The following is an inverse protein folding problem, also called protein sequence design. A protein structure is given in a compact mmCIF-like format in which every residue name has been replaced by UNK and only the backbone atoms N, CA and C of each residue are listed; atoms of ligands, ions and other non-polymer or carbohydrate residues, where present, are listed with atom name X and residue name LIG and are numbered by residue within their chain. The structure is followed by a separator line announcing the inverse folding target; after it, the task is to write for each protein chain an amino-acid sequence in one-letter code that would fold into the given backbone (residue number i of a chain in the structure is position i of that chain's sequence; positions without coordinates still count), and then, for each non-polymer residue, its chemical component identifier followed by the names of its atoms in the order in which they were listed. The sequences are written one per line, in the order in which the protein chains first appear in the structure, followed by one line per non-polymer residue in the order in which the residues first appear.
data_IF_536930041851
#
_entry.id   IF_536930041851
#
_cell.length_a   1.000
_cell.length_b   1.000
_cell.length_c   1.000
_cell.angle_alpha   90.00
_cell.angle_beta   90.00
_cell.angle_gamma   90.00
#
_symmetry.space_group_name_H-M   'P 1'
#
loop_
_entity.id
_entity.type
_entity.pdbx_description
1 polymer ?
#
# COMPACT_ATOMS: atom_id res chain seq x y z
N UNK A 1 -6.49 1.76 -8.02
CA UNK A 1 -6.60 0.67 -6.74
C UNK A 1 -5.23 0.27 -5.67
N UNK A 2 -5.73 0.14 -4.89
CA UNK A 2 -4.12 -0.06 -3.35
C UNK A 2 -3.23 -1.48 -3.67
N UNK A 3 -1.86 -1.17 -3.12
CA UNK A 3 -1.18 -1.87 -2.85
C UNK A 3 -1.67 -2.74 -2.19
N UNK A 4 -1.23 -4.52 -2.32
CA UNK A 4 -1.69 -5.52 -1.38
C UNK A 4 -0.43 -5.77 0.00
N UNK A 5 -0.03 -4.85 0.92
CA UNK A 5 0.77 -5.15 1.61
C UNK A 5 0.61 -6.28 2.42
N UNK A 6 1.73 -6.80 2.91
CA UNK A 6 2.04 -7.80 3.54
C UNK A 6 2.20 -7.57 5.21
N UNK A 7 1.45 -7.82 5.67
CA UNK A 7 1.90 -7.10 7.77
C UNK A 7 2.89 -8.25 7.79
N UNK A 8 3.97 -7.15 8.32
CA UNK A 8 5.16 -8.19 9.12
C UNK A 8 4.89 -8.70 10.35
N UNK A 9 5.61 -10.06 10.49
CA UNK A 9 5.89 -10.95 11.38
C UNK A 9 7.01 -10.43 12.54
N UNK A 10 6.77 -10.97 13.61
CA UNK A 10 7.86 -10.62 14.72
C UNK A 10 8.20 -11.87 15.66
N UNK A 11 9.36 -11.44 16.17
CA UNK A 11 9.84 -12.86 17.13
C UNK A 11 9.54 -12.55 19.22
N UNK A 12 9.75 -13.25 19.54
CA UNK A 12 9.64 -12.97 20.82
C UNK A 12 10.53 -12.04 21.45
N UNK A 13 10.41 -11.54 22.64
CA UNK A 13 11.54 -10.54 23.28
C UNK A 13 10.62 -10.27 24.59
N UNK A 14 11.36 -10.03 25.62
CA UNK A 14 10.98 -10.05 26.66
C UNK A 14 11.44 -8.18 27.18
N UNK A 15 11.04 -7.53 27.19
CA UNK A 15 11.17 -6.36 27.30
C UNK A 15 12.14 -6.66 28.94
N UNK A 16 12.07 -6.77 30.06
CA UNK A 16 12.53 -7.21 31.52
C UNK A 16 13.98 -7.58 30.89
N UNK A 17 14.56 -8.48 30.50
CA UNK A 17 15.66 -8.36 30.18
C UNK A 17 16.18 -7.36 29.31
N UNK A 18 16.05 -6.12 29.04
CA UNK A 18 16.92 -5.46 28.45
C UNK A 18 16.76 -3.70 29.02
N UNK A 19 15.31 -3.84 29.70
CA UNK A 19 15.12 -2.49 30.16
C UNK A 19 14.34 -2.48 32.12
N UNK A 20 15.04 -1.84 32.82
CA UNK A 20 14.71 -1.75 34.33
C UNK A 20 13.93 0.08 34.34
N UNK A 21 12.92 -0.25 35.24
CA UNK A 21 12.20 1.28 35.68
C UNK A 21 12.20 0.82 37.49
N UNK A 22 12.87 2.07 37.89
CA UNK A 22 12.89 2.06 39.41
C UNK A 22 11.58 2.29 39.97
N UNK A 23 10.51 3.56 38.83
CA UNK A 23 9.55 4.37 39.21
C UNK A 23 8.24 3.32 38.82
N UNK A 24 8.35 2.56 37.63
CA UNK A 24 7.26 1.96 37.08
C UNK A 24 7.75 0.52 36.57
N UNK A 25 8.01 -0.62 37.99
CA UNK A 25 8.47 -1.81 37.74
C UNK A 25 7.83 -2.74 36.85
N UNK A 26 6.22 -2.61 36.82
CA UNK A 26 5.61 -3.68 35.88
C UNK A 26 5.94 -3.23 34.11
N UNK A 27 6.01 -1.63 34.39
CA UNK A 27 5.99 -1.16 32.80
C UNK A 27 6.89 -1.97 31.96
N UNK A 28 8.13 -2.45 31.95
CA UNK A 28 8.45 -3.75 31.22
C UNK A 28 7.63 -4.78 30.97
N UNK A 29 7.30 -5.39 31.98
CA UNK A 29 6.10 -6.64 32.21
C UNK A 29 4.87 -6.45 31.14
N UNK A 30 4.65 -5.25 31.11
CA UNK A 30 2.97 -5.49 30.76
C UNK A 30 3.37 -4.84 28.79
N UNK A 31 4.33 -3.98 28.60
CA UNK A 31 4.86 -3.92 27.10
C UNK A 31 5.32 -5.44 26.82
N UNK A 32 6.19 -6.07 26.96
CA UNK A 32 6.41 -7.99 26.63
C UNK A 32 4.53 -8.62 26.49
N UNK A 33 3.99 -8.50 27.61
CA UNK A 33 2.69 -8.89 27.33
C UNK A 33 1.86 -8.35 26.12
N UNK A 34 1.49 -7.08 25.86
CA UNK A 34 0.63 -6.60 24.53
C UNK A 34 1.75 -6.86 23.50
N UNK A 35 3.09 -6.49 23.44
CA UNK A 35 3.44 -7.31 22.44
C UNK A 35 3.68 -8.67 22.00
N UNK A 36 3.71 -9.29 23.08
CA UNK A 36 3.09 -10.91 22.62
C UNK A 36 1.80 -11.16 22.15
N UNK A 37 0.96 -10.57 22.57
CA UNK A 37 -0.39 -10.59 21.48
C UNK A 37 -0.38 -10.13 20.58
N UNK A 38 0.28 -8.97 20.04
CA UNK A 38 0.08 -8.08 19.01
C UNK A 38 1.01 -9.38 18.01
N UNK A 39 2.49 -10.16 18.69
CA UNK A 39 2.92 -10.99 17.54
C UNK A 39 2.17 -12.23 17.27
N UNK A 40 1.50 -12.41 18.09
CA UNK A 40 0.02 -13.74 18.12
C UNK A 40 -0.24 -13.39 17.16
N UNK A 41 -1.12 -12.06 17.13
CA UNK A 41 -2.68 -11.66 15.89
C UNK A 41 -1.48 -11.91 14.80
N UNK A 42 -0.82 -11.44 14.71
CA UNK A 42 0.30 -11.49 13.24
C UNK A 42 0.62 -12.50 12.73
N UNK A 43 0.95 -13.56 13.71
CA UNK A 43 1.16 -14.71 13.41
C UNK A 43 0.12 -15.24 12.47
N UNK A 44 -1.20 -15.03 13.28
CA UNK A 44 -2.54 -15.76 12.91
C UNK A 44 -3.31 -14.64 11.89
N UNK A 45 -2.99 -13.92 11.76
CA UNK A 45 -3.39 -13.09 10.38
C UNK A 45 -2.54 -13.36 9.10
N UNK A 46 -1.48 -13.96 9.60
CA UNK A 46 -0.31 -14.58 8.57
C UNK A 46 -0.78 -15.84 7.76
N UNK A 47 -1.45 -16.63 8.72
CA UNK A 47 -1.63 -18.49 8.67
C UNK A 47 -3.24 -18.21 8.02
N UNK A 48 -3.98 -17.58 8.18
CA UNK A 48 -5.28 -17.78 7.96
C UNK A 48 -5.58 -17.46 6.16
N UNK A 49 -6.46 -17.67 5.65
CA UNK A 49 -6.82 -17.54 4.20
C UNK A 49 -6.73 -15.93 3.65
N UNK A 50 -6.15 -15.95 2.25
CA UNK A 50 -6.14 -14.57 1.65
C UNK A 50 -7.61 -14.34 1.83
N UNK A 51 -8.75 -14.63 1.43
CA UNK A 51 -9.91 -14.46 1.30
C UNK A 51 -10.51 -13.69 2.80
N UNK A 52 -10.13 -14.24 3.61
CA UNK A 52 -10.77 -13.61 5.05
C UNK A 52 -9.61 -12.50 5.72
N UNK A 53 -8.18 -12.30 5.46
CA UNK A 53 -7.50 -11.38 5.77
C UNK A 53 -8.22 -10.06 6.25
N UNK A 54 -8.82 -10.02 5.05
CA UNK A 54 -9.60 -8.19 5.39
C UNK A 54 -10.74 -8.25 6.43
N UNK A 55 -11.48 -9.28 6.55
CA UNK A 55 -12.00 -9.37 8.11
C UNK A 55 -11.57 -9.28 8.89
N UNK A 56 -9.97 -10.20 9.09
CA UNK A 56 -9.32 -9.55 10.81
C UNK A 56 -8.54 -8.49 10.57
N UNK A 57 -8.41 -7.78 10.06
CA UNK A 57 -7.59 -6.08 9.69
C UNK A 57 -8.17 -5.88 10.99
N UNK A 58 -9.63 -5.80 12.07
CA UNK A 58 -10.16 -4.99 13.08
C UNK A 58 -9.27 -5.26 14.30
N UNK A 59 -9.19 -6.93 14.24
CA UNK A 59 -8.01 -7.54 15.45
C UNK A 59 -6.67 -7.39 15.51
N UNK A 60 -6.19 -6.97 14.56
CA UNK A 60 -4.62 -6.48 14.41
C UNK A 60 -4.78 -5.30 14.75
N UNK A 61 -5.65 -4.21 14.38
CA UNK A 61 -5.44 -2.87 14.13
C UNK A 61 -5.77 -2.43 15.96
N UNK A 62 -6.41 -3.37 16.51
CA UNK A 62 -6.96 -3.12 18.08
C UNK A 62 -5.63 -3.38 18.40
N UNK A 63 -5.04 -5.10 18.34
CA UNK A 63 -3.93 -5.23 19.45
C UNK A 63 -2.63 -3.96 19.17
N UNK A 64 -2.16 -3.28 17.66
CA UNK A 64 -1.38 -2.21 17.47
C UNK A 64 -1.85 -1.23 17.81
N UNK A 65 -2.96 -0.76 18.55
CA UNK A 65 -3.27 0.20 19.58
C UNK A 65 -3.22 -0.28 20.97
N UNK A 66 -3.22 -0.95 21.03
CA UNK A 66 -3.31 -1.27 22.73
C UNK A 66 -1.39 -1.81 23.08
N UNK A 67 -0.69 -2.07 21.80
CA UNK A 67 0.79 -1.97 22.40
C UNK A 67 1.34 -0.45 22.48
N UNK A 68 1.00 -0.22 21.29
CA UNK A 68 1.92 1.11 21.33
C UNK A 68 2.17 2.29 21.87
N UNK A 69 1.11 2.40 23.11
CA UNK A 69 1.06 3.64 24.16
C UNK A 69 2.14 3.00 25.07
N UNK A 70 2.44 1.46 25.10
CA UNK A 70 3.70 1.18 25.98
C UNK A 70 4.72 1.22 25.61
N UNK A 71 4.89 0.98 24.10
CA UNK A 71 5.72 1.51 23.06
C UNK A 71 6.24 2.78 23.66
N UNK A 72 5.65 3.80 23.17
CA UNK A 72 5.85 5.21 23.52
C UNK A 72 6.08 5.56 25.13
N UNK A 73 5.67 4.92 25.93
CA UNK A 73 5.77 4.93 27.43
C UNK A 73 7.60 4.33 27.94
N UNK A 74 7.64 3.48 27.47
CA UNK A 74 9.52 3.46 26.91
C UNK A 74 10.55 4.08 27.11
N UNK A 75 9.95 4.38 25.19
CA UNK A 75 10.55 5.65 24.35
C UNK A 75 10.73 7.00 25.51
N UNK A 76 9.60 7.24 26.08
CA UNK A 76 9.53 8.99 27.05
C UNK A 76 10.28 8.64 27.90
N UNK A 77 10.19 6.99 28.54
CA UNK A 77 11.65 7.18 29.72
C UNK A 77 12.94 6.56 29.50
N UNK A 78 13.44 6.40 28.34
CA UNK A 78 14.22 6.29 28.17
C UNK A 78 14.93 7.47 27.10
N UNK A 79 14.46 8.75 26.96
CA UNK A 79 14.68 9.64 26.61
C UNK A 79 14.51 10.87 28.04
N UNK A 80 14.32 10.68 28.44
CA UNK A 80 13.86 11.29 30.07
C UNK A 80 12.67 12.13 29.45
N UNK A 81 12.06 12.07 28.93
CA UNK A 81 10.29 12.65 28.52
C UNK A 81 9.51 12.08 29.35
N UNK A 82 8.40 12.99 29.54
CA UNK A 82 7.22 12.62 30.74
C UNK A 82 6.26 11.90 29.84
N UNK A 83 5.81 10.68 30.66
CA UNK A 83 4.50 10.31 29.84
C UNK A 83 3.29 10.68 30.45
N UNK A 84 2.01 11.09 29.91
CA UNK A 84 1.08 11.68 30.67
C UNK A 84 1.35 12.47 31.73
N UNK A 85 2.57 13.82 31.80
CA UNK A 85 2.65 14.17 33.11
C UNK A 85 3.61 13.88 33.99
N UNK A 86 3.89 12.39 33.76
CA UNK A 86 4.20 11.77 34.68
C UNK A 86 5.70 10.91 34.33
N UNK A 87 6.75 11.13 35.12
CA UNK A 87 8.41 10.83 35.23
C UNK A 87 8.49 9.57 34.92
N UNK A 88 9.10 8.86 33.77
CA UNK A 88 9.15 7.20 33.98
C UNK A 88 10.38 7.30 33.76
N UNK A 89 11.23 6.53 34.89
CA UNK A 89 12.84 6.57 34.91
C UNK A 89 12.75 5.40 34.29
N UNK A 90 13.72 4.98 33.43
CA UNK A 90 13.85 4.02 32.50
C UNK A 90 15.50 4.02 32.28
N UNK A 91 16.10 2.22 32.91
CA UNK A 91 17.32 2.17 32.64
C UNK A 91 17.66 0.96 31.34
N UNK A 92 18.64 0.88 30.47
CA UNK A 92 19.00 -0.09 29.66
C UNK A 92 19.98 -1.03 30.17
N UNK A 93 19.22 -2.37 30.78
CA UNK A 93 20.20 -3.48 31.18
C UNK A 93 21.30 -3.66 30.55
N UNK A 94 20.50 -4.37 28.97
CA UNK A 94 21.46 -4.67 27.69
C UNK A 94 21.38 -3.89 26.48
N UNK A 95 21.55 -4.00 25.44
CA UNK A 95 21.83 -3.84 24.15
C UNK A 95 19.80 -4.42 23.89
N UNK A 96 18.93 -3.91 23.77
CA UNK A 96 17.72 -4.34 22.90
C UNK A 96 17.78 -5.28 21.83
N UNK A 97 17.68 -6.21 21.33
CA UNK A 97 17.59 -6.94 20.26
C UNK A 97 16.26 -7.59 19.96
N UNK A 98 15.62 -6.75 18.59
CA UNK A 98 13.97 -7.56 18.24
C UNK A 98 14.66 -7.93 16.80
N UNK A 99 13.41 -8.79 16.14
CA UNK A 99 13.29 -9.71 15.34
C UNK A 99 12.57 -9.35 14.20
N UNK A 100 12.39 -8.48 12.88
CA UNK A 100 10.89 -8.13 12.17
C UNK A 100 11.46 -9.04 11.15
N UNK A 101 10.46 -9.39 10.58
CA UNK A 101 10.52 -10.08 9.66
C UNK A 101 10.32 -8.74 8.34
N UNK A 102 11.10 -8.98 7.09
CA UNK A 102 10.71 -7.80 6.27
C UNK A 102 9.59 -8.12 5.01
N UNK A 103 8.67 -7.31 4.58
CA UNK A 103 7.88 -7.42 3.63
C UNK A 103 8.43 -6.79 2.61
N UNK A 104 8.66 -5.73 2.15
CA UNK A 104 9.38 -4.83 1.30
C UNK A 104 10.85 -5.16 0.81
N UNK A 105 11.64 -5.85 1.12
CA UNK A 105 13.02 -6.30 0.57
C UNK A 105 12.71 -7.39 -0.25
N UNK A 106 13.72 -7.50 -1.46
CA UNK A 106 13.49 -8.01 -2.48
C UNK A 106 13.70 -9.71 -1.57
N UNK A 107 12.62 -11.06 -1.85
CA UNK A 107 12.83 -12.00 -1.70
C UNK A 107 12.99 -12.73 -2.95
N UNK A 108 13.53 -14.52 -2.64
CA UNK A 108 13.47 -15.34 -3.84
C UNK A 108 12.20 -15.66 -3.55
N UNK A 109 11.17 -15.86 -4.68
CA UNK A 109 10.07 -16.65 -4.59
C UNK A 109 10.00 -17.94 -4.28
N UNK A 110 8.89 -18.00 -3.54
CA UNK A 110 8.62 -19.21 -3.19
C UNK A 110 9.08 -19.53 -1.59
N UNK A 111 10.29 -18.63 -1.24
CA UNK A 111 11.04 -18.68 0.00
C UNK A 111 10.03 -17.46 0.98
N UNK A 112 10.63 -17.67 1.85
CA UNK A 112 9.86 -17.17 3.39
C UNK A 112 10.87 -15.84 3.32
N UNK A 113 10.63 -14.36 3.79
CA UNK A 113 11.64 -13.55 4.01
C UNK A 113 12.13 -13.50 4.63
N UNK A 114 13.45 -13.39 4.96
CA UNK A 114 14.37 -13.41 6.14
C UNK A 114 13.91 -12.32 7.48
N UNK A 115 13.76 -12.44 8.75
CA UNK A 115 14.02 -12.10 10.11
C UNK A 115 15.16 -11.26 9.72
N UNK A 116 15.28 -9.69 9.91
CA UNK A 116 15.94 -8.43 10.67
C UNK A 116 16.67 -8.51 11.61
N UNK A 117 17.75 -8.71 12.13
CA UNK A 117 18.07 -8.45 13.50
C UNK A 117 18.10 -7.12 14.05
N UNK A 118 17.64 -6.70 14.84
CA UNK A 118 17.47 -4.71 14.81
C UNK A 118 18.11 -4.60 16.36
N UNK A 119 18.57 -3.49 16.83
CA UNK A 119 19.45 -3.12 17.99
C UNK A 119 18.67 -1.58 18.87
N UNK A 120 17.58 -1.71 18.63
CA UNK A 120 16.90 -0.51 18.99
C UNK A 120 15.58 -0.81 19.28
N UNK A 121 14.91 0.13 20.22
CA UNK A 121 13.90 0.76 20.70
C UNK A 121 13.14 1.17 19.26
N UNK A 122 13.81 2.04 18.77
CA UNK A 122 13.52 2.99 17.59
C UNK A 122 12.94 2.46 16.37
N UNK A 123 13.74 0.92 16.00
CA UNK A 123 13.64 0.23 15.27
C UNK A 123 12.08 -0.79 15.25
N UNK A 124 12.07 -1.03 16.77
CA UNK A 124 10.29 -2.16 17.34
C UNK A 124 10.04 -0.49 16.73
N UNK A 125 9.83 0.54 17.09
CA UNK A 125 8.80 1.44 16.96
C UNK A 125 8.48 1.65 15.68
N UNK A 126 9.41 1.93 14.37
CA UNK A 126 9.22 2.22 13.36
C UNK A 126 8.61 1.16 12.33
N UNK A 127 8.71 -0.36 13.34
CA UNK A 127 7.93 -1.48 12.60
C UNK A 127 6.46 -1.82 12.53
N UNK A 128 6.25 -1.47 13.92
CA UNK A 128 5.17 -1.23 14.50
C UNK A 128 4.15 -0.67 14.45
N UNK A 129 4.35 0.87 14.38
CA UNK A 129 3.97 2.20 13.25
C UNK A 129 4.00 1.20 11.63
N UNK A 130 4.89 1.37 10.88
CA UNK A 130 4.28 1.08 9.99
C UNK A 130 4.05 0.15 9.52
N UNK A 131 3.61 -1.11 10.51
CA UNK A 131 2.69 -2.29 10.43
C UNK A 131 1.14 -1.60 10.61
N UNK A 132 1.01 -0.39 11.66
CA UNK A 132 -0.15 0.48 11.70
C UNK A 132 -0.64 1.13 10.58
N UNK A 133 0.17 1.77 9.79
CA UNK A 133 -0.19 2.38 8.02
C UNK A 133 -0.47 1.20 7.35
N UNK A 134 0.14 -0.03 7.27
CA UNK A 134 -0.33 -0.99 6.54
C UNK A 134 -1.65 -1.40 6.51
N UNK A 135 -1.96 -1.70 7.82
CA UNK A 135 -3.52 -1.95 8.01
C UNK A 135 -4.19 -1.05 8.03
N UNK A 136 -4.24 0.62 7.91
CA UNK A 136 -5.13 1.45 7.00
C UNK A 136 -5.14 1.27 5.88
N UNK A 137 -3.96 1.05 5.12
CA UNK A 137 -3.87 1.25 3.30
C UNK A 137 -4.82 -0.55 3.47
N UNK A 138 -4.80 -1.38 3.85
CA UNK A 138 -5.40 -2.55 3.42
C UNK A 138 -6.54 -2.24 4.25
N UNK A 139 -7.42 -1.72 5.00
CA UNK A 139 -8.52 -1.08 5.44
C UNK A 139 -9.30 -0.14 4.51
N UNK A 140 -8.38 0.51 4.01
CA UNK A 140 -8.74 1.28 2.84
C UNK A 140 -9.39 0.47 1.28
N UNK A 141 -8.43 -0.55 1.25
CA UNK A 141 -8.17 -1.28 0.39
C UNK A 141 -10.05 -2.39 0.54
N UNK A 142 -10.03 -2.71 1.39
CA UNK A 142 -11.24 -3.66 1.78
C UNK A 142 -12.38 -2.85 1.08
N UNK A 143 -12.44 -1.62 1.66
CA UNK A 143 -13.56 -0.32 1.38
C UNK A 143 -13.68 -0.15 -0.05
N UNK A 144 -12.56 0.16 -0.91
CA UNK A 144 -12.75 0.26 -3.01
C UNK A 144 -13.05 -0.84 -3.40
N UNK A 145 -12.51 -2.09 -2.52
CA UNK A 145 -13.11 -3.81 -2.83
C UNK A 145 -14.71 -3.82 -3.17
N UNK A 146 -15.40 -3.27 -2.66
CA UNK A 146 -16.41 -2.92 -2.59
C UNK A 146 -17.43 -2.42 -3.53
N UNK A 147 -16.58 -1.59 -4.38
CA UNK A 147 -16.92 -0.87 -5.96
C UNK A 147 -16.66 -1.91 -6.58
N UNK A 148 -16.17 -2.77 -7.03
CA UNK A 148 -15.57 -3.63 -7.86
C UNK A 148 -16.58 -5.21 -7.62
N UNK A 149 -17.39 -5.33 -6.70
CA UNK A 149 -18.73 -6.34 -6.59
C UNK A 149 -18.93 -6.46 -7.51
N UNK A 150 -19.65 -7.66 -7.87
CA UNK A 150 -20.49 -8.42 -9.30
C UNK A 150 -22.30 -7.27 -9.07
N UNK A 151 -22.14 -6.93 -7.60
CA UNK A 151 -23.22 -5.95 -7.53
C UNK A 151 -23.39 -4.67 -7.70
N UNK A 152 -23.40 -3.92 -7.91
CA UNK A 152 -23.53 -2.36 -8.41
C UNK A 152 -23.53 -1.87 -6.90
N UNK A 153 -23.07 -0.91 -6.40
CA UNK A 153 -23.42 -0.66 -5.01
C UNK A 153 -24.08 0.75 -5.16
N UNK A 154 -25.08 1.13 -4.18
CA UNK A 154 -25.84 2.48 -4.23
C UNK A 154 -24.65 3.73 -4.29
N UNK A 155 -25.58 4.52 -4.37
CA UNK A 155 -24.83 5.83 -4.36
C UNK A 155 -24.12 6.07 -2.82
N UNK A 156 -25.11 6.02 -1.87
CA UNK A 156 -24.67 6.29 -1.23
C UNK A 156 -23.77 5.07 0.06
N UNK A 157 -24.11 3.85 -0.39
CA UNK A 157 -22.68 2.59 -0.27
C UNK A 157 -21.25 3.81 -0.73
N UNK A 158 -21.33 3.70 -2.24
CA UNK A 158 -20.28 4.29 -3.00
C UNK A 158 -19.61 5.47 -1.93
N UNK A 159 -20.78 6.20 -1.43
CA UNK A 159 -19.87 7.31 -1.04
C UNK A 159 -19.47 7.22 0.45
N UNK A 160 -19.91 6.31 1.00
CA UNK A 160 -19.02 5.59 2.08
C UNK A 160 -17.91 4.68 2.55
N UNK A 161 -17.83 4.32 1.16
CA UNK A 161 -16.90 3.47 1.37
C UNK A 161 -15.35 4.08 0.59
N UNK A 162 -16.02 5.20 -0.25
CA UNK A 162 -14.70 6.07 -0.47
C UNK A 162 -14.29 7.44 0.33
N UNK A 163 -15.57 7.38 1.18
CA UNK A 163 -15.25 8.33 2.49
C UNK A 163 -14.39 7.64 3.34
N UNK A 164 -14.74 6.35 3.86
CA UNK A 164 -13.78 5.59 4.44
C UNK A 164 -12.49 4.82 3.90
N UNK A 165 -12.29 5.03 2.78
CA UNK A 165 -10.97 4.41 2.23
C UNK A 165 -10.05 5.80 2.67
N UNK A 166 -11.00 7.04 2.28
CA UNK A 166 -10.06 8.00 2.13
C UNK A 166 -9.56 8.33 3.26
N UNK A 167 -10.17 8.08 4.45
CA UNK A 167 -10.10 8.51 5.83
C UNK A 167 -8.35 7.72 6.49
N UNK A 168 -8.92 6.57 5.99
CA UNK A 168 -7.74 5.19 6.17
C UNK A 168 -6.29 6.08 5.63
N UNK A 169 -6.38 6.12 4.53
CA UNK A 169 -5.15 6.72 3.55
C UNK A 169 -4.29 7.53 4.30
N UNK A 170 -5.33 8.45 4.80
CA UNK A 170 -4.94 10.27 5.31
C UNK A 170 -4.48 9.60 6.78
N UNK A 171 -5.12 8.51 7.98
CA UNK A 171 -4.51 7.94 8.72
C UNK A 171 -3.04 7.37 8.71
N UNK A 172 -3.04 6.59 7.37
CA UNK A 172 -1.43 5.67 7.08
C UNK A 172 -0.57 7.11 6.86
N UNK A 173 -1.00 8.25 5.70
CA UNK A 173 -0.53 9.17 5.71
C UNK A 173 0.22 10.11 6.76
N UNK A 174 -0.36 10.32 7.51
CA UNK A 174 -0.04 10.77 8.74
C UNK A 174 1.39 10.14 9.67
N UNK A 175 1.01 8.81 9.78
CA UNK A 175 1.93 7.83 10.68
C UNK A 175 3.27 7.73 9.78
N UNK A 176 2.92 7.49 8.29
CA UNK A 176 4.21 7.55 7.55
C UNK A 176 5.14 8.83 7.81
N UNK A 177 4.40 10.28 7.53
CA UNK A 177 5.19 11.50 7.46
C UNK A 177 5.37 11.56 9.62
N UNK A 178 5.16 11.23 10.26
CA UNK A 178 5.66 10.90 11.16
C UNK A 178 6.90 10.32 11.88
N UNK A 179 6.86 8.88 11.10
CA UNK A 179 8.10 8.31 10.87
C UNK A 179 9.23 8.82 9.85
N UNK A 180 8.60 10.13 8.82
CA UNK A 180 9.84 10.03 7.78
C UNK A 180 10.73 11.09 9.00
N UNK A 181 9.77 12.17 9.84
CA UNK A 181 10.35 13.17 10.80
C UNK A 181 11.13 12.49 11.81
N UNK A 182 10.52 11.25 12.65
CA UNK A 182 11.76 10.71 12.95
C UNK A 182 12.64 10.08 13.16
N UNK A 183 12.78 9.71 11.55
CA UNK A 183 13.73 9.10 10.85
C UNK A 183 15.33 10.15 10.26
N UNK A 184 14.41 11.42 10.25
CA UNK A 184 15.49 12.32 10.08
C UNK A 184 16.52 12.62 11.09
N UNK A 185 15.97 12.22 12.44
CA UNK A 185 17.00 13.11 13.76
C UNK A 185 17.90 11.59 13.64
N UNK A 186 18.04 10.33 13.02
CA UNK A 186 18.60 9.27 12.90
C UNK A 186 19.88 9.89 12.76
N UNK A 187 21.38 9.30 13.53
CA UNK A 187 22.28 9.09 13.52
C UNK A 187 23.14 8.47 12.46
N UNK A 188 22.61 7.36 11.77
CA UNK A 188 23.12 6.67 11.23
C UNK A 188 21.45 5.38 10.20
N UNK A 189 21.44 4.87 9.14
CA UNK A 189 20.26 4.28 8.19
C UNK A 189 20.53 3.03 9.10
N UNK A 190 19.19 2.25 9.45
CA UNK A 190 19.25 1.15 9.60
C UNK A 190 19.49 0.09 8.56
N UNK A 191 20.03 -0.99 9.23
CA UNK A 191 20.39 -1.74 8.06
C UNK A 191 18.88 -2.74 7.56
N UNK A 192 17.76 -2.74 7.55
CA UNK A 192 16.63 -3.23 7.44
C UNK A 192 15.74 -2.27 6.26
N UNK A 193 15.52 -2.62 4.80
CA UNK A 193 15.57 -1.65 4.17
C UNK A 193 13.53 -0.72 4.17
N UNK A 194 12.56 -1.97 5.22
CA UNK A 194 11.69 -1.70 4.95
C UNK A 194 11.57 -0.41 6.12
N UNK A 195 12.50 0.13 7.00
CA UNK A 195 12.52 1.12 7.87
C UNK A 195 13.53 2.55 7.91
N UNK A 196 14.20 2.09 6.40
CA UNK A 196 14.87 3.18 5.89
C UNK A 196 14.48 4.65 5.52
N UNK A 197 14.99 5.69 5.30
CA UNK A 197 14.46 6.99 5.60
C UNK A 197 13.72 6.93 4.38
N UNK A 198 14.48 6.51 2.99
CA UNK A 198 14.15 6.67 1.60
C UNK A 198 12.48 5.78 1.47
N UNK A 199 12.54 4.51 2.24
CA UNK A 199 11.08 3.94 1.98
C UNK A 199 10.06 4.21 2.84
N UNK A 200 10.69 4.92 4.23
CA UNK A 200 9.66 5.78 4.72
C UNK A 200 8.90 7.13 4.46
N UNK A 201 9.85 7.91 3.42
CA UNK A 201 9.33 9.01 2.47
C UNK A 201 8.46 8.44 1.46
N UNK A 202 9.42 7.51 0.63
CA UNK A 202 8.08 7.26 -0.02
C UNK A 202 7.10 6.39 0.13
N UNK A 203 6.81 5.51 0.87
CA UNK A 203 5.67 5.04 1.66
C UNK A 203 4.22 6.57 1.90
N UNK A 204 5.01 7.58 2.61
CA UNK A 204 4.06 9.00 3.03
C UNK A 204 3.57 10.06 1.43
N UNK A 205 4.77 9.97 0.04
CA UNK A 205 4.04 9.86 -0.84
C UNK A 205 3.11 9.36 -1.40
N UNK A 206 3.18 7.67 -1.51
CA UNK A 206 2.27 6.90 -1.47
C UNK A 206 1.10 7.05 -1.59
N UNK A 207 0.83 6.96 -0.08
CA UNK A 207 -0.51 7.14 0.42
C UNK A 207 -1.12 8.71 -0.13
N UNK A 208 -0.18 10.07 0.22
CA UNK A 208 -0.94 11.03 -0.21
C UNK A 208 -1.85 10.55 -1.82
N UNK A 209 -0.82 10.10 -2.77
CA UNK A 209 -0.98 9.66 -3.47
C UNK A 209 -2.17 8.71 -4.16
N UNK A 210 -2.36 8.09 -2.88
CA UNK A 210 -3.26 7.48 -3.19
C UNK A 210 -5.04 8.24 -2.70
N UNK A 211 -4.39 8.59 -1.66
CA UNK A 211 -5.58 9.86 -1.35
C UNK A 211 -5.96 10.97 -1.66
N UNK A 212 -5.26 11.34 -2.90
CA UNK A 212 -5.77 12.21 -3.75
C UNK A 212 -6.18 11.53 -4.93
N UNK A 213 -5.99 10.48 -5.23
CA UNK A 213 -6.84 9.93 -6.52
C UNK A 213 -8.55 9.61 -6.55
N UNK A 214 -8.31 8.94 -4.68
CA UNK A 214 -9.72 8.82 -4.59
C UNK A 214 -10.34 10.09 -4.56
N UNK A 215 -10.28 10.90 -4.33
CA UNK A 215 -11.04 12.27 -4.27
C UNK A 215 -11.59 12.49 -5.37
N UNK A 216 -10.94 11.63 -6.68
CA UNK A 216 -11.63 12.06 -7.94
C UNK A 216 -12.40 10.65 -8.34
N UNK A 217 -12.62 9.37 -7.69
CA UNK A 217 -12.59 8.62 -8.08
C UNK A 217 -14.30 8.65 -7.29
N UNK A 218 -14.73 9.69 -6.73
CA UNK A 218 -15.95 10.09 -6.21
C UNK A 218 -17.01 10.13 -6.90
N UNK A 219 -16.33 11.11 -7.53
CA UNK A 219 -17.40 11.98 -8.99
C UNK A 219 -16.91 11.46 -10.28
N UNK A 220 -16.29 10.07 -10.56
CA UNK A 220 -15.66 10.31 -11.71
C UNK A 220 -17.15 9.15 -12.45
N UNK A 221 -17.11 9.31 -13.34
CA UNK A 221 -18.67 8.48 -13.79
C UNK A 221 -18.23 7.42 -14.30
N UNK A 222 -17.04 7.31 -15.20
CA UNK A 222 -16.66 6.14 -16.13
C UNK A 222 -16.81 4.76 -15.81
N UNK A 223 -15.75 4.51 -15.01
CA UNK A 223 -15.53 3.48 -14.18
C UNK A 223 -16.69 2.38 -14.68
N UNK A 224 -17.93 3.07 -13.61
CA UNK A 224 -19.26 2.37 -13.54
C UNK A 224 -19.84 2.00 -15.13
N UNK A 225 -19.56 2.88 -15.88
CA UNK A 225 -20.08 2.64 -17.31
C UNK A 225 -19.80 1.52 -18.06
N UNK A 226 -18.15 1.13 -17.59
CA UNK A 226 -17.27 0.37 -17.89
C UNK A 226 -17.25 -0.65 -17.93
N UNK A 227 -17.96 -0.94 -16.15
CA UNK A 227 -18.21 -1.96 -15.70
C UNK A 227 -19.57 -2.25 -16.41
N UNK A 228 -20.45 -1.89 -15.77
CA UNK A 228 -21.90 -2.16 -17.23
C UNK A 228 -21.39 -3.09 -18.47
N UNK A 229 -21.28 -2.13 -18.95
CA UNK A 229 -21.03 -2.27 -20.38
C UNK A 229 -20.32 -3.94 -20.78
N UNK A 230 -19.78 -4.02 -19.55
CA UNK A 230 -19.56 -5.58 -19.28
C UNK A 230 -20.12 -6.73 -18.56
N UNK A 231 -21.57 -6.21 -18.06
CA UNK A 231 -22.54 -6.72 -17.41
C UNK A 231 -23.11 -7.75 -18.41
N UNK A 232 -23.28 -8.97 -18.88
CA UNK A 232 -23.79 -9.70 -19.51
C UNK A 232 -25.24 -10.04 -19.10
N UNK A 233 -25.57 -9.63 -17.85
CA UNK A 233 -27.17 -10.25 -16.91
C UNK A 233 -27.65 -8.54 -17.36
N UNK A 234 -27.31 -7.02 -17.87
CA UNK A 234 -27.13 -5.82 -17.72
C UNK A 234 -28.56 -5.81 -18.95
N UNK A 235 -29.59 -5.47 -18.92
CA UNK A 235 -30.63 -4.92 -20.33
C UNK A 235 -30.60 -3.46 -20.03
N UNK A 236 -30.85 -2.94 -19.64
CA UNK A 236 -30.57 -1.38 -19.67
C UNK A 236 -30.68 -0.70 -20.49
N UNK A 237 -29.15 -1.02 -21.25
CA UNK A 237 -28.56 -0.19 -22.63
C UNK A 237 -29.84 -0.77 -23.47
N UNK A 238 -31.09 -1.66 -23.48
CA UNK A 238 -31.76 -1.84 -24.45
C UNK A 238 -32.74 -0.80 -24.34
N UNK A 239 -33.11 -0.05 -23.52
CA UNK A 239 -34.59 0.81 -22.98
C UNK A 239 -33.90 2.02 -22.65
N UNK A 240 -32.44 2.34 -22.35
CA UNK A 240 -31.65 3.67 -22.11
C UNK A 240 -30.67 3.96 -22.49
N UNK A 241 -29.70 4.75 -23.26
CA UNK A 241 -28.69 5.45 -23.53
C UNK A 241 -27.86 5.28 -22.12
N UNK A 242 -26.50 5.04 -21.86
CA UNK A 242 -25.86 5.69 -21.16
C UNK A 242 -25.86 7.53 -21.03
N UNK A 243 -26.33 7.87 -20.05
CA UNK A 243 -26.12 9.18 -19.55
C UNK A 243 -24.89 9.32 -18.98
N UNK A 244 -23.94 10.13 -19.36
CA UNK A 244 -23.03 10.53 -18.30
C UNK A 244 -22.76 11.52 -17.82
N UNK A 245 -22.79 11.68 -16.49
CA UNK A 245 -22.86 13.25 -15.69
C UNK A 245 -21.50 13.63 -16.18
N UNK A 246 -22.01 15.39 -16.69
CA UNK A 246 -20.73 16.17 -16.73
C UNK A 246 -19.86 16.01 -15.22
N UNK A 247 -18.90 16.29 -15.76
CA UNK A 247 -17.38 16.11 -14.52
C UNK A 247 -17.27 18.03 -14.26
N UNK A 248 -16.23 18.31 -13.57
CA UNK A 248 -15.48 19.01 -13.23
C UNK A 248 -14.26 18.91 -13.71
N UNK A 249 -13.80 18.35 -14.95
CA UNK A 249 -13.10 17.42 -15.73
C UNK A 249 -11.63 18.36 -15.61
N UNK A 250 -11.86 19.70 -15.94
CA UNK A 250 -10.08 20.41 -15.84
C UNK A 250 -9.68 19.92 -14.33
N UNK A 251 -10.82 20.31 -13.23
CA UNK A 251 -10.03 20.25 -11.92
C UNK A 251 -9.78 18.66 -11.83
N UNK A 252 -10.36 17.91 -11.40
CA UNK A 252 -10.38 16.58 -11.79
C UNK A 252 -8.68 15.87 -12.74
N UNK A 253 -8.43 16.43 -13.38
CA UNK A 253 -6.95 16.56 -14.27
C UNK A 253 -5.87 17.08 -13.68
N UNK A 254 -6.07 18.07 -13.00
CA UNK A 254 -4.91 19.07 -12.14
C UNK A 254 -4.93 17.95 -10.34
N UNK A 255 -5.91 17.53 -10.09
CA UNK A 255 -5.78 16.25 -8.79
C UNK A 255 -5.64 15.52 -9.03
N UNK A 256 -5.38 13.99 -10.24
CA UNK A 256 -4.83 12.84 -11.08
C UNK A 256 -3.40 13.97 -11.32
N UNK A 257 -3.05 14.97 -11.65
CA UNK A 257 -1.40 15.01 -11.94
C UNK A 257 -0.61 15.17 -10.47
N UNK A 258 -1.36 16.03 -9.43
CA UNK A 258 -0.96 15.97 -8.06
C UNK A 258 -0.70 14.38 -7.76
N UNK A 259 -1.65 13.68 -7.60
CA UNK A 259 -1.32 12.26 -7.06
C UNK A 259 0.05 11.40 -8.26
N UNK A 260 -0.07 11.84 -9.51
CA UNK A 260 0.92 11.50 -10.40
C UNK A 260 2.33 12.13 -9.87
N UNK A 261 2.45 13.58 -9.19
CA UNK A 261 3.74 13.79 -8.71
C UNK A 261 4.56 13.37 -7.67
N UNK A 262 3.32 13.16 -7.34
CA UNK A 262 3.19 11.70 -5.47
C UNK A 262 4.18 10.54 -5.87
N UNK A 263 3.29 10.19 -6.65
CA UNK A 263 3.37 8.74 -7.06
C UNK A 263 5.22 8.95 -7.62
N UNK A 264 5.21 10.33 -8.45
CA UNK A 264 6.52 9.99 -9.26
C UNK A 264 8.26 10.22 -8.11
N UNK A 265 7.81 11.41 -6.97
CA UNK A 265 8.47 11.70 -5.83
C UNK A 265 8.81 9.58 -4.89
N UNK A 266 7.61 9.43 -4.61
CA UNK A 266 7.86 7.91 -3.74
C UNK A 266 8.10 7.45 -5.20
N UNK A 267 8.51 6.94 -6.23
CA UNK A 267 9.37 6.07 -7.46
C UNK A 267 10.82 6.32 -6.87
N UNK A 268 11.11 7.87 -6.85
CA UNK A 268 12.51 8.48 -7.38
C UNK A 268 13.32 7.68 -5.75
N UNK A 269 12.63 8.22 -4.51
CA UNK A 269 12.89 7.62 -3.22
C UNK A 269 13.16 6.08 -3.13
N UNK A 270 12.08 5.24 -3.70
CA UNK A 270 12.13 3.63 -3.76
C UNK A 270 13.31 3.28 -4.62
N UNK A 271 13.48 3.86 -5.67
CA UNK A 271 14.40 3.94 -6.87
C UNK A 271 16.16 3.95 -6.39
N UNK A 272 16.27 4.69 -4.84
CA UNK A 272 17.70 4.68 -4.68
C UNK A 272 18.10 3.99 -3.50
N UNK A 273 17.19 2.30 -3.35
CA UNK A 273 16.98 1.26 -2.70
C UNK A 273 17.53 0.30 -3.86
N UNK A 274 18.23 -0.42 -3.77
CA UNK A 274 18.69 -1.64 -4.41
C UNK A 274 18.24 -2.75 -4.06
N UNK A 275 17.53 -2.72 -2.64
CA UNK A 275 17.05 -4.00 -2.34
C UNK A 275 15.32 -4.47 -2.01
N UNK A 276 14.76 -3.08 -2.70
CA UNK A 276 13.66 -3.49 -2.43
C UNK A 276 12.89 -4.35 -3.46
N UNK A 277 11.95 -4.97 -3.34
CA UNK A 277 10.83 -6.07 -4.36
C UNK A 277 10.42 -4.73 -5.15
N UNK A 278 10.62 -5.85 -6.60
CA UNK A 278 9.97 -5.24 -7.84
C UNK A 278 8.47 -5.10 -7.71
N UNK A 279 7.56 -5.37 -7.35
CA UNK A 279 6.02 -5.19 -7.24
C UNK A 279 5.73 -3.87 -7.04
N UNK A 280 6.36 -3.86 -5.22
CA UNK A 280 6.23 -2.37 -4.53
C UNK A 280 6.51 -1.53 -6.15
N UNK A 281 7.60 -1.31 -6.17
CA UNK A 281 7.92 -0.51 -7.19
C UNK A 281 7.44 -0.09 -8.60
N UNK A 282 7.14 -1.39 -9.34
CA UNK A 282 5.86 -1.73 -10.31
C UNK A 282 4.38 -0.78 -9.92
N UNK A 283 4.15 -1.22 -8.91
CA UNK A 283 2.68 -0.60 -8.16
C UNK A 283 2.67 1.33 -8.49
N UNK A 284 4.09 1.40 -7.65
CA UNK A 284 3.84 2.92 -7.65
C UNK A 284 4.34 3.16 -9.34
N UNK A 285 5.19 2.85 -10.14
CA UNK A 285 5.14 3.31 -11.77
C UNK A 285 3.91 3.44 -12.13
N UNK A 286 3.33 2.22 -12.11
CA UNK A 286 1.82 2.11 -12.68
C UNK A 286 0.48 2.78 -12.40
N UNK A 287 0.73 3.43 -10.58
CA UNK A 287 -0.49 4.27 -10.00
C UNK A 287 0.00 5.56 -10.70
N UNK A 288 1.69 6.28 -10.78
CA UNK A 288 1.92 7.53 -11.59
C UNK A 288 1.55 7.65 -12.82
N UNK A 289 1.62 6.58 -13.91
CA UNK A 289 0.83 5.91 -15.38
C UNK A 289 -0.78 6.67 -15.40
N UNK A 290 -1.27 5.68 -14.19
CA UNK A 290 -2.93 5.56 -14.29
C UNK A 290 -3.25 6.79 -14.29
N UNK A 291 -2.84 7.61 -12.66
CA UNK A 291 -2.89 8.74 -12.41
C UNK A 291 -2.85 9.91 -13.69
N UNK A 292 -1.64 10.32 -14.26
CA UNK A 292 -1.11 10.77 -16.02
C UNK A 292 -2.14 10.71 -16.82
N UNK A 293 -2.67 9.15 -17.14
CA UNK A 293 -3.21 8.75 -18.00
C UNK A 293 -5.33 8.92 -17.62
N UNK A 294 -5.28 9.18 -16.43
CA UNK A 294 -7.04 9.69 -15.76
C UNK A 294 -6.97 11.44 -15.76
N UNK A 295 -5.59 11.99 -15.89
CA UNK A 295 -5.28 13.41 -16.39
C UNK A 295 -5.78 13.59 -18.04
N UNK A 296 -5.10 13.24 -18.70
CA UNK A 296 -5.54 13.36 -19.72
C UNK A 296 -6.30 12.97 -20.51
N UNK A 297 -7.41 11.46 -19.81
CA UNK A 297 -8.85 11.62 -20.74
C UNK A 297 -9.75 12.73 -19.36
N UNK A 298 -9.72 13.14 -18.64
CA UNK A 298 -10.55 14.58 -18.26
C UNK A 298 -10.10 15.70 -19.19
N UNK A 299 -8.92 16.00 -18.99
CA UNK A 299 -8.17 17.12 -20.41
C UNK A 299 -9.32 16.82 -22.30
N UNK A 300 -9.28 15.44 -21.86
CA UNK A 300 -9.87 15.46 -23.44
C UNK A 300 -11.35 15.45 -22.81
N UNK A 301 -11.87 15.02 -22.17
CA UNK A 301 -13.24 15.37 -21.77
C UNK A 301 -13.31 17.08 -21.60
N UNK A 302 -12.75 17.66 -21.11
CA UNK A 302 -13.10 19.47 -20.76
C UNK A 302 -12.93 19.29 -22.54
N UNK A 303 -11.99 19.40 -23.78
CA UNK A 303 -11.88 19.99 -24.84
C UNK A 303 -12.93 19.20 -25.70
N UNK A 304 -13.81 17.65 -25.26
CA UNK A 304 -14.89 17.38 -25.65
C UNK A 304 -15.87 18.60 -25.53
N UNK A 305 -16.05 19.03 -24.45
CA UNK A 305 -17.29 19.67 -23.68
C UNK A 305 -17.21 20.82 -24.44
N UNK A 306 -15.80 21.69 -24.83
CA UNK A 306 -15.44 22.69 -25.68
C UNK A 306 -15.93 22.82 -26.79
N UNK A 307 -16.48 21.47 -27.50
CA UNK A 307 -16.76 21.31 -28.43
C UNK A 307 -15.56 21.09 -29.69
N UNK A 308 -14.63 20.71 -29.05
CA UNK A 308 -12.81 20.15 -30.19
C UNK A 308 -12.69 18.75 -29.73
N UNK A 309 -13.22 17.86 -30.08
CA UNK A 309 -13.71 16.85 -30.50
C UNK A 309 -12.20 16.27 -30.73
N UNK A 310 -11.44 16.76 -32.13
CA UNK A 310 -10.78 16.80 -32.53
C UNK A 310 -9.39 16.73 -31.57
N UNK A 311 -9.21 17.58 -30.67
CA UNK A 311 -8.50 17.79 -29.45
C UNK A 311 -8.65 16.83 -28.88
N UNK A 312 -9.80 16.60 -28.17
CA UNK A 312 -10.13 15.07 -27.39
C UNK A 312 -9.44 13.99 -27.63
N UNK A 313 -9.64 13.59 -28.68
CA UNK A 313 -9.22 12.48 -29.62
C UNK A 313 -7.61 12.51 -29.17
N UNK A 314 -7.20 13.54 -29.50
CA UNK A 314 -5.76 13.31 -29.22
C UNK A 314 -4.74 13.00 -27.69
N UNK A 315 -5.72 14.28 -26.95
CA UNK A 315 -5.84 13.47 -25.57
C UNK A 315 -5.54 12.03 -25.31
N UNK A 316 -6.80 11.37 -25.67
CA UNK A 316 -6.76 10.24 -25.35
C UNK A 316 -6.10 9.14 -26.00
N UNK A 317 -5.50 9.47 -27.00
CA UNK A 317 -4.33 9.00 -27.72
C UNK A 317 -3.24 9.17 -27.02
N UNK A 318 -2.44 10.82 -26.37
CA UNK A 318 -1.65 10.65 -25.07
C UNK A 318 -2.35 9.99 -24.43
N UNK A 319 -2.82 10.04 -23.56
CA UNK A 319 -3.58 8.88 -22.25
C UNK A 319 -2.84 7.52 -22.54
N UNK A 320 -3.38 7.03 -23.75
CA UNK A 320 -2.66 5.41 -23.91
C UNK A 320 -1.20 5.56 -24.16
N UNK A 321 -0.57 6.48 -24.63
CA UNK A 321 1.15 6.76 -24.28
C UNK A 321 1.61 6.45 -22.78
N UNK A 322 0.60 7.55 -21.82
CA UNK A 322 1.16 7.67 -19.99
C UNK A 322 0.91 5.99 -19.88
N UNK A 323 -0.18 5.52 -20.44
CA UNK A 323 -0.22 4.39 -19.71
C UNK A 323 0.65 3.20 -19.97
N UNK A 324 1.32 3.04 -21.29
CA UNK A 324 2.46 2.41 -21.87
C UNK A 324 1.72 1.23 -22.23
N UNK A 325 0.30 1.91 -23.02
CA UNK A 325 -0.44 1.00 -24.29
C UNK A 325 -0.06 0.93 -25.68
N UNK A 326 0.55 2.52 -25.71
CA UNK A 326 0.84 2.56 -27.22
C UNK A 326 2.59 1.98 -27.38
N UNK A 327 2.95 1.99 -28.61
CA UNK A 327 4.08 1.64 -28.70
C UNK A 327 4.49 3.00 -29.82
N UNK A 328 5.60 3.58 -28.83
CA UNK A 328 6.63 5.05 -29.36
C UNK A 328 6.60 4.89 -30.94
N UNK A 329 5.50 5.81 -31.63
CA UNK A 329 5.56 6.19 -33.01
C UNK A 329 4.50 5.59 -33.65
N UNK A 330 4.00 7.13 -34.66
CA UNK A 330 2.65 7.13 -34.92
C UNK A 330 2.85 6.31 -36.70
N UNK A 331 3.93 5.44 -36.77
CA UNK A 331 3.89 4.69 -38.06
C UNK A 331 3.79 3.33 -38.31
N UNK A 332 3.63 2.68 -36.67
CA UNK A 332 3.94 1.57 -35.80
C UNK A 332 2.19 0.75 -35.44
N UNK A 333 1.34 1.74 -36.03
CA UNK A 333 -0.19 1.61 -35.65
C UNK A 333 -0.26 0.21 -36.49
N UNK A 334 0.43 -0.09 -37.53
CA UNK A 334 0.13 -1.51 -38.49
C UNK A 334 1.17 -2.67 -37.79
N UNK A 335 1.92 -2.42 -37.16
CA UNK A 335 2.69 -3.45 -36.22
C UNK A 335 2.62 -3.15 -34.86
N UNK A 336 1.74 -3.06 -34.10
CA UNK A 336 1.15 -3.50 -32.81
C UNK A 336 1.13 -5.31 -32.92
N UNK A 337 2.40 -6.05 -33.02
CA UNK A 337 2.75 -7.50 -32.90
C UNK A 337 1.15 -7.52 -31.88
N UNK A 338 0.46 -8.60 -32.73
CA UNK A 338 -0.55 -9.55 -32.25
C UNK A 338 -0.04 -10.53 -30.67
N UNK A 339 0.90 -10.60 -30.51
CA UNK A 339 1.64 -10.49 -28.91
C UNK A 339 1.59 -9.91 -27.98
N UNK A 340 1.59 -7.95 -28.25
CA UNK A 340 1.53 -7.47 -27.70
C UNK A 340 -0.28 -7.55 -26.45
N UNK A 341 -0.87 -7.27 -27.59
CA UNK A 341 -2.57 -7.19 -27.52
C UNK A 341 -3.17 -8.15 -26.76
N UNK A 342 -2.16 -9.66 -27.01
CA UNK A 342 -2.74 -11.08 -26.09
C UNK A 342 -2.10 -10.81 -24.81
N UNK A 343 -0.43 -10.03 -24.66
CA UNK A 343 -0.33 -9.74 -23.29
C UNK A 343 -1.13 -8.99 -22.60
N UNK A 344 -1.45 -8.12 -22.96
CA UNK A 344 -2.62 -7.63 -22.41
C UNK A 344 -3.64 -7.56 -21.98
N UNK A 345 -4.56 -8.34 -23.08
CA UNK A 345 -5.66 -8.99 -22.93
C UNK A 345 -5.73 -9.95 -21.55
N UNK A 346 -4.51 -11.17 -21.59
CA UNK A 346 -3.89 -12.29 -21.17
C UNK A 346 -3.85 -11.63 -19.07
N UNK A 347 -3.36 -10.16 -18.99
CA UNK A 347 -3.13 -9.49 -17.73
C UNK A 347 -4.85 -8.93 -17.43
N UNK A 348 -5.05 -8.50 -18.19
CA UNK A 348 -6.16 -7.78 -18.01
C UNK A 348 -7.45 -9.07 -17.50
N UNK A 349 -7.20 -10.20 -17.93
CA UNK A 349 -8.05 -11.34 -17.38
C UNK A 349 -7.76 -11.90 -16.43
N UNK A 350 -6.57 -12.07 -15.88
CA UNK A 350 -5.86 -12.16 -14.60
C UNK A 350 -6.04 -11.03 -13.34
N UNK A 351 -6.57 -10.04 -13.64
CA UNK A 351 -6.79 -8.74 -12.80
C UNK A 351 -8.09 -9.01 -12.37
N UNK A 352 -9.21 -9.44 -13.65
CA UNK A 352 -10.23 -9.44 -13.21
C UNK A 352 -10.78 -10.21 -12.49
N UNK A 353 -10.14 -11.57 -12.92
CA UNK A 353 -10.30 -12.98 -11.95
C UNK A 353 -9.62 -12.17 -10.07
N UNK A 354 -8.49 -11.92 -10.22
CA UNK A 354 -8.27 -11.10 -8.56
C UNK A 354 -9.41 -10.21 -8.25
N UNK A 355 -9.76 -9.27 -8.67
CA UNK A 355 -10.92 -8.42 -8.37
C UNK A 355 -11.67 -9.55 -8.00
N UNK A 356 -12.79 -10.66 -8.71
CA UNK A 356 -13.85 -11.26 -8.43
C UNK A 356 -13.34 -12.34 -7.05
N UNK A 357 -12.24 -12.81 -6.83
CA UNK A 357 -11.34 -13.61 -5.76
C UNK A 357 -11.70 -12.08 -4.35
N UNK A 358 -11.40 -11.08 -4.49
CA UNK A 358 -10.84 -10.53 -3.46
C UNK A 358 -9.36 -10.86 -3.19
N UNK A 359 -8.19 -11.26 -3.98
CA UNK A 359 -7.26 -11.95 -3.50
C UNK A 359 -6.16 -11.07 -4.47
N UNK A 360 -5.43 -10.50 -4.13
CA UNK A 360 -4.31 -10.11 -4.68
C UNK A 360 -4.16 -8.96 -5.66
N UNK A 361 -5.54 -8.19 -5.74
CA UNK A 361 -6.08 -7.36 -7.03
C UNK A 361 -5.41 -5.93 -6.77
N UNK A 362 -5.82 -5.49 -7.90
CA UNK A 362 -5.04 -4.09 -7.44
C UNK A 362 -3.81 -3.55 -7.20
N UNK A 363 -3.06 -4.35 -8.39
CA UNK A 363 -1.36 -4.66 -8.55
C UNK A 363 -1.50 -3.69 -9.53
N UNK A 364 -2.13 -3.73 -10.73
CA UNK A 364 -1.86 -2.98 -11.86
C UNK A 364 -2.34 -1.41 -11.28
N UNK A 365 -2.58 -1.03 -10.17
CA UNK A 365 -2.97 0.46 -9.65
C UNK A 365 -4.13 0.70 -10.54
N UNK A 366 -4.55 0.31 -11.31
CA UNK A 366 -6.21 0.45 -11.95
C UNK A 366 -5.61 1.32 -13.13
N UNK A 367 -4.53 0.54 -13.40
CA UNK A 367 -3.87 0.73 -14.99
C UNK A 367 -5.28 0.30 -16.50
N UNK A 368 -5.64 -1.06 -16.26
CA UNK A 368 -6.08 -1.80 -16.97
C UNK A 368 -7.47 -1.12 -17.21
N UNK A 369 -7.44 -1.28 -15.90
CA UNK A 369 -9.28 -0.12 -15.66
C UNK A 369 -9.43 1.19 -16.67
N UNK A 370 -8.28 2.17 -16.31
CA UNK A 370 -8.35 3.08 -17.39
C UNK A 370 -8.12 3.16 -18.86
N UNK A 371 -7.67 2.32 -19.05
CA UNK A 371 -7.35 1.48 -20.28
C UNK A 371 -8.30 1.32 -21.35
N UNK A 372 -9.34 0.48 -20.20
CA UNK A 372 -10.44 0.64 -20.82
C UNK A 372 -11.66 1.58 -21.15
N UNK A 373 -11.65 2.27 -20.04
CA UNK A 373 -12.22 3.32 -19.78
C UNK A 373 -11.83 4.79 -21.89
N UNK A 374 -10.33 4.57 -21.46
CA UNK A 374 -9.81 5.42 -23.05
C UNK A 374 -10.39 4.82 -23.84
N UNK A 375 -10.25 3.21 -24.67
CA UNK A 375 -10.65 2.82 -25.89
C UNK A 375 -11.95 2.68 -26.39
N UNK A 376 -12.96 2.75 -24.53
CA UNK A 376 -14.16 3.46 -24.94
C UNK A 376 -14.34 4.48 -25.38
N UNK A 377 -13.67 5.47 -24.71
CA UNK A 377 -14.00 7.11 -25.50
C UNK A 377 -13.24 7.23 -26.95
N UNK A 378 -11.90 6.70 -27.41
CA UNK A 378 -11.51 6.56 -28.67
C UNK A 378 -12.55 6.35 -29.24
N UNK A 379 -13.16 5.11 -29.04
CA UNK A 379 -13.93 4.44 -29.85
C UNK A 379 -14.90 5.16 -30.23
N UNK A 380 -15.82 6.16 -29.43
CA UNK A 380 -16.73 6.48 -29.52
C UNK A 380 -16.56 8.30 -30.03
N UNK A 381 -15.40 9.05 -29.97
CA UNK A 381 -15.32 9.76 -30.37
C UNK A 381 -14.45 9.92 -31.65
N UNK A 382 -13.63 8.91 -31.97
CA UNK A 382 -13.70 8.55 -33.13
C UNK A 382 -14.16 8.72 -34.50
N UNK A 383 -15.37 7.39 -33.89
CA UNK A 383 -16.57 7.56 -35.10
C UNK A 383 -17.61 8.45 -35.10
N UNK A 384 -17.94 9.49 -33.34
CA UNK A 384 -18.24 10.74 -33.50
C UNK A 384 -17.49 11.66 -34.76
N UNK A 385 -16.14 12.12 -34.71
CA UNK A 385 -15.60 12.99 -35.21
C UNK A 385 -15.48 12.58 -36.90
N UNK A 386 -15.29 11.18 -37.42
CA UNK A 386 -15.43 10.82 -38.96
C UNK A 386 -16.64 11.13 -39.48
N UNK A 387 -17.69 11.18 -38.89
CA UNK A 387 -19.34 10.89 -39.06
C UNK A 387 -19.95 13.02 -38.94
N UNK A 388 -19.72 13.34 -38.27
CA UNK A 388 -20.23 14.42 -37.91
C UNK A 388 -18.92 15.99 -37.88
N UNK A 389 -18.28 15.32 -37.13
CA UNK A 389 -17.30 16.24 -36.74
C UNK A 389 -16.17 16.87 -37.64
N UNK A 390 -15.62 15.89 -38.29
CA UNK A 390 -14.41 15.87 -39.69
C UNK A 390 -13.49 17.30 -38.49
N UNK A 391 -12.91 17.43 -37.35
CA UNK A 391 -11.97 17.85 -37.06
C UNK A 391 -10.43 17.48 -37.27
N UNK A 392 -9.45 17.92 -37.69
CA UNK A 392 -8.30 17.65 -37.66
C UNK A 392 -8.00 17.04 -36.16
N UNK A 393 -7.25 15.73 -35.80
CA UNK A 393 -6.94 15.38 -34.90
C UNK A 393 -5.24 15.57 -34.88
N UNK A 394 -4.35 16.67 -33.95
CA UNK A 394 -3.36 17.00 -33.70
C UNK A 394 -2.69 15.82 -33.55
N UNK A 395 -1.39 15.96 -33.18
CA UNK A 395 -0.21 15.09 -32.78
C UNK A 395 -0.50 15.34 -31.09
N UNK A 396 -0.21 13.68 -30.25
CA UNK A 396 -0.79 14.04 -28.97
C UNK A 396 0.23 14.76 -28.31
N UNK A 397 1.58 14.23 -28.46
CA UNK A 397 2.80 15.44 -27.84
C UNK A 397 3.33 16.39 -27.49
N UNK A 398 2.82 17.77 -28.02
CA UNK A 398 2.68 19.22 -27.87
C UNK A 398 1.87 19.24 -26.54
N UNK A 399 0.41 18.46 -26.88
CA UNK A 399 -0.56 18.30 -25.67
C UNK A 399 -0.38 17.95 -24.54
N UNK A 400 0.86 16.82 -24.44
CA UNK A 400 1.37 16.31 -23.32
C UNK A 400 2.71 16.84 -22.52
N UNK A 401 3.05 17.71 -22.99
CA UNK A 401 4.08 18.50 -23.11
C UNK A 401 3.19 19.93 -22.11
N UNK A 402 2.20 20.41 -22.54
CA UNK A 402 1.04 21.49 -22.28
C UNK A 402 0.22 21.11 -20.77
N UNK A 403 0.53 20.24 -20.71
CA UNK A 403 0.02 20.01 -18.83
C UNK A 403 0.14 21.00 -17.79
N UNK A 404 -1.04 21.03 -17.35
CA UNK A 404 -0.98 22.27 -15.95
C UNK A 404 -0.74 21.43 -15.02
N UNK A 405 0.07 22.18 -13.87
CA UNK A 405 0.50 21.27 -12.86
C UNK A 405 -0.42 20.70 -12.19
N UNK A 406 -0.16 20.06 -11.39
CA UNK A 406 -0.73 19.25 -9.95
C UNK A 406 -1.47 20.50 -8.94
N UNK A 407 -2.27 20.28 -8.33
CA UNK A 407 -3.51 20.78 -7.14
C UNK A 407 -3.35 19.77 -6.08
N UNK A 408 -2.79 20.04 -5.47
CA UNK A 408 -2.74 19.77 -3.63
C UNK A 408 -4.29 19.62 -3.20
N UNK A 409 -4.75 18.79 -3.08
CA UNK A 409 -6.38 18.57 -2.43
C UNK A 409 -6.17 18.12 -0.70
N UNK A 410 -5.47 17.44 -0.51
CA UNK A 410 -5.25 16.97 0.99
C UNK A 410 -3.95 17.93 1.86
N UNK A 411 -4.28 18.27 2.99
CA UNK A 411 -3.31 18.45 4.45
C UNK A 411 -2.35 17.50 4.74
N UNK A 412 -1.32 17.23 5.14
CA UNK A 412 -0.94 16.14 6.03
C UNK A 412 -1.42 16.05 7.81
N UNK A 413 -2.07 15.31 7.86
CA UNK A 413 -2.34 15.11 9.51
C UNK A 413 -1.27 15.24 10.24
N UNK A 414 -1.61 15.60 11.35
CA UNK A 414 0.00 15.06 12.38
C UNK A 414 -1.00 13.83 12.97
N UNK A 415 0.26 13.07 13.14
CA UNK A 415 0.28 11.98 13.64
C UNK A 415 -0.07 11.78 15.81
N UNK A 416 -1.16 11.54 15.78
CA UNK A 416 -0.99 11.84 17.69
C UNK A 416 -0.73 10.69 18.26
N UNK A 417 0.20 10.79 18.83
CA UNK A 417 1.26 9.93 19.27
C UNK A 417 0.14 9.44 20.46
N UNK A 418 0.00 7.95 20.86
CA UNK A 418 -0.91 7.20 21.75
C UNK A 418 0.11 7.56 22.89
N UNK A 419 -0.65 7.64 24.13
CA UNK A 419 0.01 7.83 25.71
C UNK A 419 -1.06 6.68 26.56
N UNK A 420 -0.03 5.99 27.68
CA UNK A 420 -1.41 5.53 28.38
C UNK A 420 -1.04 6.48 29.13
N UNK A 421 -2.52 6.09 29.57
CA UNK A 421 -3.07 6.85 30.67
C UNK A 421 -2.93 6.82 32.31
N UNK A 422 -2.70 8.11 32.84
CA UNK A 422 -2.32 8.16 34.59
C UNK A 422 -2.88 7.09 35.42
N UNK A 423 -4.01 6.10 35.17
CA UNK A 423 -4.38 5.27 36.27
C UNK A 423 -3.32 4.11 35.77
N UNK A 424 -3.10 3.76 34.38
CA UNK A 424 -2.50 2.35 33.94
C UNK A 424 -1.10 2.80 34.23
N UNK A 425 -0.65 4.08 34.37
CA UNK A 425 0.97 4.61 34.79
C UNK A 425 1.03 4.41 36.41
N UNK A 426 -0.09 4.69 36.89
CA UNK A 426 0.23 4.56 38.46
C UNK A 426 0.18 3.38 38.97
N UNK A 427 -0.65 2.69 38.56
CA UNK A 427 -0.75 0.85 38.47
C UNK A 427 0.16 0.03 38.33
N UNK A 428 1.10 0.69 37.44
CA UNK A 428 2.40 0.00 37.08
C UNK A 428 3.70 0.22 38.14
N UNK A 429 3.70 1.15 38.92
CA UNK A 429 4.69 1.58 40.49
C UNK A 429 4.40 0.03 41.31
N UNK A 430 3.16 -0.62 41.15
CA UNK A 430 3.65 -1.96 41.76
C UNK A 430 4.44 -3.00 41.03
N UNK A 431 5.40 -3.30 41.92
CA UNK A 431 6.28 -4.56 40.90
C UNK A 431 5.48 -5.52 40.89
N UNK A 432 5.64 -6.11 39.81
CA UNK A 432 4.80 -7.10 38.64
C UNK A 432 4.78 -8.31 39.26
N UNK A 433 3.75 -9.25 39.14
CA UNK A 433 2.93 -10.09 40.34
C UNK A 433 4.06 -11.31 39.80
N UNK A 434 4.93 -12.34 40.61
CA UNK A 434 5.85 -13.22 40.04
C UNK A 434 5.46 -14.46 39.39
N UNK A 435 3.92 -14.61 39.53
CA UNK A 435 2.84 -15.38 38.62
C UNK A 435 2.56 -15.16 36.68
N UNK A 436 2.71 -13.64 36.96
CA UNK A 436 2.69 -13.12 35.60
C UNK A 436 4.24 -12.83 34.64
N UNK A 437 4.88 -13.62 35.00
CA UNK A 437 6.17 -13.54 34.53
C UNK A 437 6.51 -14.25 33.28
N UNK A 438 7.26 -13.35 32.34
CA UNK A 438 7.19 -14.18 30.87
C UNK A 438 7.87 -15.36 30.87
N UNK A 439 7.20 -16.46 30.74
CA UNK A 439 8.01 -17.89 30.39
C UNK A 439 8.37 -17.80 28.31
N UNK A 440 9.31 -17.27 28.49
CA UNK A 440 9.84 -16.93 26.96
C UNK A 440 10.22 -18.41 26.06
N UNK A 441 9.65 -19.83 26.67
CA UNK A 441 9.80 -20.99 25.77
C UNK A 441 8.97 -21.68 25.11
N UNK A 442 8.30 -21.02 24.16
CA UNK A 442 7.44 -21.27 22.98
C UNK A 442 8.66 -21.38 21.83
N UNK A 443 8.76 -22.44 21.22
CA UNK A 443 9.11 -22.87 20.47
C UNK A 443 9.20 -21.95 19.54
N UNK A 444 9.86 -20.94 18.49
CA UNK A 444 9.24 -20.30 17.71
C UNK A 444 9.12 -21.57 16.64
N UNK A 445 7.81 -21.75 16.52
CA UNK A 445 7.57 -23.13 15.03
C UNK A 445 7.70 -22.12 13.53
N UNK A 446 8.81 -21.95 13.30
CA UNK A 446 9.40 -21.59 11.92
C UNK A 446 10.30 -22.66 11.51
N UNK A 447 10.95 -23.21 12.24
CA UNK A 447 11.98 -24.13 12.31
C UNK A 447 11.27 -25.65 11.53
N UNK A 448 9.86 -25.55 11.38
CA UNK A 448 9.04 -26.77 10.73
C UNK A 448 8.90 -26.64 9.38
N UNK A 449 9.49 -25.73 8.51
CA UNK A 449 9.33 -25.43 7.14
C UNK A 449 10.92 -25.82 6.74
N UNK A 450 11.76 -25.83 7.82
CA UNK A 450 13.16 -26.08 7.18
C UNK A 450 13.06 -27.60 7.46
N UNK A 451 12.39 -28.38 7.75
CA UNK A 451 11.84 -30.13 7.80
C UNK A 451 10.70 -30.09 6.70
N UNK A 452 10.62 -29.33 5.20
CA UNK A 452 9.71 -30.20 4.29
C UNK A 452 10.04 -30.45 3.44
N UNK A 453 10.51 -32.15 2.79
CA UNK A 453 10.16 -32.95 1.88
C UNK A 453 11.13 -32.83 0.65
N UNK A 454 12.41 -33.91 0.55
CA UNK A 454 12.90 -33.64 -0.63
C UNK A 454 12.39 -32.93 -1.82
N UNK A 455 13.14 -32.42 -2.42
CA UNK A 455 12.48 -32.29 -4.16
C UNK A 455 12.38 -33.40 -4.85
N UNK A 456 11.30 -32.94 -5.65
CA UNK A 456 10.59 -34.31 -6.15
C UNK A 456 11.40 -34.35 -7.43
N UNK A 457 12.25 -36.15 -7.03
CA UNK A 457 13.24 -36.64 -7.81
C UNK A 457 14.35 -37.39 -7.67
N UNK A 458 14.20 -37.28 -5.88
CA UNK A 458 15.50 -37.57 -5.10
C UNK A 458 15.35 -39.08 -4.83
N UNK A 459 16.03 -39.66 -4.88
CA UNK A 459 16.18 -41.37 -4.64
C UNK A 459 16.32 -41.37 -2.52
N UNK A 460 15.66 -42.01 -1.79
CA UNK A 460 15.87 -42.17 -0.49
C UNK A 460 17.76 -42.67 -0.23
N UNK A 461 17.88 -41.57 -0.02
CA UNK A 461 19.44 -42.48 0.83
C UNK A 461 21.03 -41.35 0.66
N UNK A 462 20.48 -40.37 -0.06
CA UNK A 462 21.76 -39.46 -0.41
C UNK A 462 22.08 -38.33 0.40
N UNK A 463 21.79 -38.46 1.48
CA UNK A 463 21.21 -37.29 2.63
C UNK A 463 23.26 -37.10 3.03
N UNK A 464 24.47 -37.68 2.70
CA UNK A 464 25.40 -37.82 3.36
C UNK A 464 26.02 -37.41 2.34
N UNK A 465 25.98 -36.85 0.73
CA UNK A 465 27.10 -37.15 0.00
C UNK A 465 27.47 -35.74 -0.60
N UNK A 466 26.33 -34.51 0.29
CA UNK A 466 26.51 -32.89 -0.35
C UNK A 466 26.75 -32.30 0.88
N UNK A 467 27.43 -32.52 2.40
CA UNK A 467 28.34 -31.89 3.03
C UNK A 467 29.48 -30.92 2.36
N UNK A 468 29.82 -29.74 1.94
CA UNK A 468 30.60 -28.84 1.52
C UNK A 468 31.92 -28.90 2.24
N UNK A 469 32.41 -30.05 1.85
CA UNK A 469 34.20 -29.94 3.13
C UNK A 469 35.08 -29.31 2.39
N UNK A 470 34.91 -27.94 3.28
CA UNK A 470 35.83 -26.43 3.20
C UNK A 470 36.42 -26.35 4.47
N UNK A 471 37.66 -27.33 4.21
CA UNK A 471 39.05 -26.68 5.11
C UNK A 471 39.91 -26.96 3.90
N UNK A 472 40.19 -25.39 3.80
CA UNK A 472 41.77 -25.19 3.42
C UNK A 472 42.54 -23.79 3.78
N UNK A 473 43.56 -23.69 4.16
CA UNK A 473 44.53 -22.97 5.25
C UNK A 473 44.25 -22.11 5.79
#
# INVERSE_FOLDING_TARGET
MPFPFALPTTSSISFIDYVHSSTHPSLPNCATTARGVLRDVLKRHKRIPPATQASNLSTVLSALNDYLPYLFALDAGLSGASCAGEEVDLVLVKELEVEWRSTLASSIPGREPVRVKLKSLESELCYTLSTLAYVYSLQARAQLHTLYNAIVPSPEQRATAIGAAMKHFLDANSVHTYLVNRAGQWNSQPAAVDISTSVLGALAELTMAEATLITVLKDDPYPAVVIEDRNKQSKDWMFRGVDIPKVRAHLFARLCLASSEHAAKAQAMLGQSSKINDDLLNYVDDLRRTAKGKACRFLACDAETGGKTGEGIAWLRGAKKELGFATLGAEEEKKASGFSRLKKEWQEKREDRKIEKGVDWGTDAGKFEEGRIVDMLLKKWEKENDTVGVQLVPPSEPLLASMPSGREYHTTKIYIVPALDEDSLVRMRAPPDPSEAFEGNEDDSADEDEQRSPPAGAFPGTKSDYAPSTSYY
#
